data_IF_660535630436
#
_entry.id   IF_660535630436
#
_cell.length_a   1.000
_cell.length_b   1.000
_cell.length_c   1.000
_cell.angle_alpha   90.00
_cell.angle_beta   90.00
_cell.angle_gamma   90.00
#
_symmetry.space_group_name_H-M   'P 1'
#
loop_
_entity.id
_entity.type
_entity.pdbx_description
1 polymer ?
#
# COMPACT_ATOMS: atom_id res chain seq x y z
N UNK A 1 20.34 -41.14 -4.68
CA UNK A 1 19.74 -40.02 -3.79
C UNK A 1 19.33 -38.95 -5.34
N UNK A 2 18.02 -38.75 -4.30
CA UNK A 2 17.19 -37.60 -4.71
C UNK A 2 16.99 -35.93 -3.99
N UNK A 3 17.96 -35.48 -4.69
CA UNK A 3 18.01 -33.73 -4.09
C UNK A 3 17.21 -32.86 -4.65
N UNK A 4 15.64 -33.19 -3.89
CA UNK A 4 14.98 -32.29 -4.33
C UNK A 4 15.26 -30.78 -4.13
N UNK A 5 15.55 -29.64 -4.92
CA UNK A 5 15.71 -28.76 -5.07
C UNK A 5 14.71 -27.63 -4.39
N UNK A 6 14.79 -27.31 -3.05
CA UNK A 6 13.68 -26.10 -2.73
C UNK A 6 13.84 -25.28 -3.92
N UNK A 7 13.18 -24.77 -4.13
CA UNK A 7 12.91 -23.52 -4.68
C UNK A 7 12.44 -22.22 -3.96
N UNK A 8 13.34 -21.27 -3.55
CA UNK A 8 13.00 -20.42 -2.32
C UNK A 8 12.16 -19.96 -3.09
N UNK A 9 10.70 -19.65 -2.21
CA UNK A 9 9.66 -19.18 -2.52
C UNK A 9 10.18 -17.09 -2.57
N UNK A 10 9.23 -16.81 -3.25
CA UNK A 10 10.15 -15.30 -3.63
C UNK A 10 9.44 -14.40 -2.25
N UNK A 11 10.74 -14.45 -1.24
CA UNK A 11 10.64 -13.65 -0.18
C UNK A 11 10.42 -11.89 -0.92
N UNK A 12 9.39 -11.43 -0.88
CA UNK A 12 9.28 -9.86 -1.60
C UNK A 12 9.94 -9.06 -0.28
N UNK A 13 11.11 -8.70 -0.71
CA UNK A 13 11.86 -7.63 0.96
C UNK A 13 10.91 -6.92 1.39
N UNK A 14 10.85 -7.22 2.88
CA UNK A 14 10.17 -6.49 3.83
C UNK A 14 10.23 -4.99 3.88
N UNK A 15 10.89 -4.60 3.02
CA UNK A 15 11.15 -3.19 2.82
C UNK A 15 10.65 -2.81 1.79
N UNK A 16 10.45 -3.25 0.96
CA UNK A 16 9.33 -3.01 -0.11
C UNK A 16 7.53 -2.83 0.43
N UNK A 17 7.31 -3.66 0.91
CA UNK A 17 6.02 -3.79 1.55
C UNK A 17 6.15 -2.17 2.56
N UNK A 18 7.21 -2.06 2.94
CA UNK A 18 6.67 -0.83 3.87
C UNK A 18 6.28 0.22 2.94
N UNK A 19 7.68 0.31 2.37
CA UNK A 19 7.39 1.42 0.94
C UNK A 19 5.76 1.53 0.10
N UNK A 20 5.22 0.57 0.32
CA UNK A 20 4.04 0.18 -0.71
C UNK A 20 3.46 0.78 0.08
N UNK A 21 2.99 0.40 1.77
CA UNK A 21 1.84 1.14 2.30
C UNK A 21 2.40 2.53 2.84
N UNK A 22 3.62 2.89 2.83
CA UNK A 22 3.46 4.52 2.95
C UNK A 22 3.30 5.17 1.61
N UNK A 23 3.30 4.95 0.17
CA UNK A 23 3.37 5.50 -0.73
C UNK A 23 1.49 5.35 -1.48
N UNK A 24 0.81 4.13 -0.66
CA UNK A 24 -0.47 4.06 -0.79
C UNK A 24 -1.36 5.26 0.20
N UNK A 25 -0.61 5.48 1.60
CA UNK A 25 -1.30 6.27 2.65
C UNK A 25 -0.41 7.55 2.36
N UNK A 26 0.47 7.96 1.30
CA UNK A 26 0.66 9.30 0.62
C UNK A 26 -0.45 9.65 -0.41
N UNK A 27 -0.62 8.63 -1.30
CA UNK A 27 -1.44 8.80 -2.75
C UNK A 27 -3.48 9.29 -1.44
N UNK A 28 -3.56 8.34 -0.79
CA UNK A 28 -4.60 8.47 0.15
C UNK A 28 -4.57 9.42 0.57
N UNK A 29 -3.62 9.89 0.89
CA UNK A 29 -3.69 11.55 2.20
C UNK A 29 -4.25 12.38 0.85
N UNK A 30 -3.23 12.72 0.19
CA UNK A 30 -3.25 13.67 -1.11
C UNK A 30 -4.84 13.52 -1.76
N UNK A 31 -5.20 12.15 -2.16
CA UNK A 31 -6.77 12.30 -2.22
C UNK A 31 -7.84 13.00 -1.90
N UNK A 32 -7.31 12.32 -0.35
CA UNK A 32 -9.00 12.95 0.55
C UNK A 32 -8.00 14.55 0.99
N UNK A 33 -7.18 15.10 0.76
CA UNK A 33 -7.06 16.45 0.75
C UNK A 33 -7.34 17.55 -0.28
N UNK A 34 -7.57 16.66 -1.69
CA UNK A 34 -7.91 16.64 -3.02
C UNK A 34 -9.42 17.08 -3.28
N UNK A 35 -9.97 15.92 -1.59
CA UNK A 35 -11.96 16.14 -1.99
C UNK A 35 -12.50 14.68 -2.28
N UNK A 36 -10.83 13.76 -3.09
CA UNK A 36 -11.51 12.81 -4.03
C UNK A 36 -11.79 11.94 -2.81
N UNK A 37 -12.59 10.70 -3.77
CA UNK A 37 -13.01 9.16 -3.03
C UNK A 37 -11.90 8.61 -2.75
N UNK A 38 -11.22 8.34 -1.88
CA UNK A 38 -10.09 7.26 -1.62
C UNK A 38 -10.81 5.52 -1.46
N UNK A 39 -10.19 5.10 -3.10
CA UNK A 39 -10.79 3.76 -3.32
C UNK A 39 -9.82 3.25 -3.78
N UNK A 40 -10.28 1.69 -3.69
CA UNK A 40 -9.44 1.12 -4.15
C UNK A 40 -9.05 1.08 -5.66
N UNK A 41 -10.18 1.13 -6.38
CA UNK A 41 -10.30 1.90 -8.01
C UNK A 41 -9.68 3.02 -8.25
N UNK A 42 -9.58 3.81 -7.75
CA UNK A 42 -8.88 5.27 -7.49
C UNK A 42 -7.27 5.20 -7.14
N UNK A 43 -7.06 4.24 -6.63
CA UNK A 43 -5.78 4.37 -5.71
C UNK A 43 -4.70 3.23 -7.35
N UNK A 44 -5.79 2.34 -7.62
CA UNK A 44 -5.19 1.61 -8.79
C UNK A 44 -4.87 2.60 -10.10
N UNK A 45 -5.56 3.74 -10.39
CA UNK A 45 -5.64 4.56 -11.16
C UNK A 45 -4.52 5.58 -11.33
N UNK A 46 -5.01 6.03 -9.63
CA UNK A 46 -2.89 6.93 -9.28
C UNK A 46 -1.81 6.49 -9.25
N UNK A 47 -1.92 5.26 -9.03
CA UNK A 47 -0.38 4.87 -9.07
C UNK A 47 -1.06 2.66 -9.49
N UNK A 48 0.34 2.25 -10.10
CA UNK A 48 0.97 1.07 -10.36
C UNK A 48 0.79 0.14 -9.25
N UNK A 49 -0.26 0.47 -8.27
CA UNK A 49 -0.54 -0.87 -7.12
C UNK A 49 -1.73 -1.88 -8.02
N UNK A 50 -1.30 -3.29 -7.49
CA UNK A 50 -2.12 -4.43 -7.69
C UNK A 50 -3.55 -4.40 -7.45
N UNK A 51 -4.86 -4.50 -7.26
CA UNK A 51 -5.62 -4.79 -6.38
C UNK A 51 -5.38 -5.65 -5.46
N UNK A 52 -3.97 -6.83 -5.53
CA UNK A 52 -4.00 -7.59 -4.29
C UNK A 52 -3.29 -6.92 -3.01
N UNK A 53 -2.13 -5.87 -3.72
CA UNK A 53 -1.90 -5.41 -2.96
C UNK A 53 -2.62 -4.26 -2.11
N UNK A 54 -3.22 -3.35 -3.10
CA UNK A 54 -4.30 -2.81 -2.49
C UNK A 54 -5.39 -3.56 -1.35
N UNK A 55 -6.08 -4.62 -1.76
CA UNK A 55 -6.27 -5.49 -0.97
C UNK A 55 -6.21 -5.76 0.64
N UNK A 56 -4.46 -6.05 0.12
CA UNK A 56 -3.42 -6.86 1.37
C UNK A 56 -3.47 -5.59 2.56
N UNK A 57 -2.59 -4.42 1.53
CA UNK A 57 -2.33 -3.24 2.73
C UNK A 57 -2.83 -2.02 2.39
N UNK A 58 -4.31 -1.91 1.66
CA UNK A 58 -4.99 -0.72 1.57
C UNK A 58 -5.45 -0.61 2.86
N UNK A 59 -6.22 -1.39 3.94
CA UNK A 59 -6.36 -0.55 5.49
C UNK A 59 -5.54 -0.21 6.25
N UNK A 60 -4.46 -1.16 5.93
CA UNK A 60 -2.99 -0.64 6.98
C UNK A 60 -2.61 1.08 6.12
N UNK A 61 -2.42 1.39 5.03
CA UNK A 61 -2.13 2.66 4.06
C UNK A 61 -3.77 3.09 4.76
N UNK A 62 -4.73 2.52 5.09
CA UNK A 62 -5.45 4.21 4.99
C UNK A 62 -5.64 4.78 6.37
N UNK A 63 -5.27 3.69 7.12
CA UNK A 63 -5.17 3.72 9.05
C UNK A 63 -3.90 4.55 8.58
N UNK A 64 -3.07 4.78 7.89
CA UNK A 64 -1.97 5.56 8.42
C UNK A 64 -1.84 6.92 7.66
N UNK A 65 -2.49 7.02 6.38
CA UNK A 65 -3.23 8.40 5.88
C UNK A 65 -3.85 9.17 6.84
N UNK A 66 -5.03 8.52 7.67
CA UNK A 66 -5.93 8.94 8.50
C UNK A 66 -4.81 9.57 9.84
N UNK A 67 -3.97 8.83 10.17
CA UNK A 67 -2.95 9.03 11.51
C UNK A 67 -2.00 10.21 11.18
N UNK A 68 -1.50 10.28 9.39
CA UNK A 68 -0.98 11.38 8.63
C UNK A 68 -2.24 12.95 8.94
N UNK A 69 -3.07 12.68 8.53
CA UNK A 69 -4.19 13.61 8.04
C UNK A 69 -4.16 14.02 9.55
N UNK A 70 -4.41 13.53 10.60
CA UNK A 70 -4.27 14.10 12.04
C UNK A 70 -3.58 14.79 12.53
N UNK A 71 -2.10 14.24 11.90
CA UNK A 71 -0.93 14.79 12.41
C UNK A 71 -0.38 16.35 11.68
N UNK A 72 -0.83 16.71 10.34
CA UNK A 72 -1.21 17.66 9.36
C UNK A 72 -1.78 18.57 9.41
N UNK A 73 -3.29 18.63 10.53
CA UNK A 73 -4.59 19.17 10.77
C UNK A 73 -3.62 19.65 12.41
N UNK A 74 -2.88 19.52 13.25
CA UNK A 74 -2.59 20.03 14.33
C UNK A 74 -1.63 21.38 14.60
#
# INVERSE_FOLDING_TARGET
MITTQQRPAPTIPTAVITSIVERMADTMLEMGMNGTAVTADSLAEHSNFTRAQIEEHGPEAADLAKARAVHHQG
#
